data_IF_855186124854
#
_entry.id   IF_855186124854
#
_cell.length_a   1.000
_cell.length_b   1.000
_cell.length_c   1.000
_cell.angle_alpha   90.00
_cell.angle_beta   90.00
_cell.angle_gamma   90.00
#
_symmetry.space_group_name_H-M   'P 1'
#
loop_
_entity.id
_entity.type
_entity.pdbx_description
1 polymer ?
#
# COMPACT_ATOMS: atom_id res chain seq x y z
N UNK A 1 22.83 24.53 32.09
CA UNK A 1 22.05 23.52 30.68
C UNK A 1 22.68 23.44 29.59
N UNK A 2 22.94 21.52 29.85
CA UNK A 2 23.64 20.85 28.87
C UNK A 2 22.78 20.60 28.34
N UNK A 3 22.92 21.20 26.90
CA UNK A 3 22.22 21.19 25.49
C UNK A 3 22.92 19.52 25.06
N UNK A 4 22.27 18.44 25.35
CA UNK A 4 22.37 17.16 24.91
C UNK A 4 21.76 17.90 23.32
N UNK A 5 23.29 17.94 22.40
CA UNK A 5 23.13 17.41 21.26
C UNK A 5 22.59 15.99 20.98
N UNK A 6 21.40 15.44 20.61
CA UNK A 6 21.44 14.74 20.07
C UNK A 6 21.66 14.31 18.94
N UNK A 7 22.52 13.51 18.67
CA UNK A 7 23.57 13.21 17.11
C UNK A 7 22.22 12.48 16.72
N UNK A 8 21.87 12.98 15.70
CA UNK A 8 21.17 11.95 15.05
C UNK A 8 21.72 11.48 14.09
N UNK A 9 21.67 10.16 13.69
CA UNK A 9 22.26 9.57 12.88
C UNK A 9 21.68 10.19 11.17
N UNK A 10 22.63 10.25 10.18
CA UNK A 10 22.41 10.77 9.22
C UNK A 10 21.74 9.59 8.22
N UNK A 11 20.76 10.16 8.02
CA UNK A 11 19.97 9.40 6.70
C UNK A 11 20.71 9.18 5.01
N UNK A 12 20.98 7.99 4.93
CA UNK A 12 22.43 7.63 3.60
C UNK A 12 21.53 7.40 2.21
N UNK A 13 21.22 7.92 1.19
CA UNK A 13 20.86 7.25 -0.22
C UNK A 13 21.09 5.73 -0.37
N UNK A 14 20.63 5.12 -0.86
CA UNK A 14 21.27 3.11 -1.51
C UNK A 14 22.29 3.79 -2.62
N UNK A 15 22.04 5.45 -3.35
CA UNK A 15 23.28 5.42 -4.02
C UNK A 15 24.02 5.79 -4.04
N UNK A 16 24.49 6.43 -2.52
CA UNK A 16 25.80 6.74 -2.42
C UNK A 16 26.88 5.62 -1.35
N UNK A 17 25.85 4.15 -1.87
CA UNK A 17 27.23 3.07 -1.77
C UNK A 17 27.78 2.89 -3.24
N UNK A 18 28.52 2.83 -3.86
CA UNK A 18 29.25 2.44 -5.17
C UNK A 18 28.51 0.90 -5.54
N UNK A 19 28.73 -0.08 -4.38
CA UNK A 19 28.17 -1.42 -4.59
C UNK A 19 26.52 -1.58 -5.33
N UNK A 20 26.31 -0.53 -4.30
CA UNK A 20 24.45 -0.55 -5.01
C UNK A 20 23.99 0.15 -5.69
N UNK A 21 24.95 1.29 -5.57
CA UNK A 21 24.83 1.74 -7.09
C UNK A 21 24.64 1.76 -8.34
N UNK A 22 25.58 0.67 -8.89
CA UNK A 22 26.00 -0.28 -10.22
C UNK A 22 24.67 -1.35 -10.00
N UNK A 23 24.67 -1.56 -9.16
CA UNK A 23 23.85 -2.74 -9.71
C UNK A 23 22.25 -2.32 -9.48
N UNK A 24 21.94 -1.28 -8.73
CA UNK A 24 20.17 -0.36 -8.68
C UNK A 24 20.49 0.01 -10.36
N UNK A 25 21.46 0.36 -10.86
CA UNK A 25 21.22 0.90 -12.09
C UNK A 25 20.92 -0.28 -12.93
N UNK A 26 22.01 -1.39 -12.83
CA UNK A 26 21.70 -2.02 -13.69
C UNK A 26 20.13 -3.17 -13.87
N UNK A 27 19.84 -3.14 -12.63
CA UNK A 27 18.48 -3.79 -12.68
C UNK A 27 17.37 -3.10 -13.25
N UNK A 28 17.69 -1.44 -13.03
CA UNK A 28 16.80 -0.15 -13.52
C UNK A 28 16.88 -0.31 -15.15
N UNK A 29 17.84 -0.53 -15.84
CA UNK A 29 17.90 -0.72 -17.11
C UNK A 29 17.38 -1.96 -17.70
N UNK A 30 17.81 -3.01 -16.47
CA UNK A 30 16.94 -4.43 -17.21
C UNK A 30 15.34 -4.27 -17.07
N UNK A 31 14.61 -3.77 -16.13
CA UNK A 31 13.47 -3.56 -15.85
C UNK A 31 12.71 -2.61 -16.86
N UNK A 32 12.92 -1.36 -17.03
CA UNK A 32 12.79 -0.64 -18.25
C UNK A 32 12.97 -1.33 -19.09
N UNK A 33 13.78 -2.03 -20.35
CA UNK A 33 14.12 -2.51 -21.02
C UNK A 33 12.72 -3.48 -21.43
N UNK A 34 12.49 -4.16 -19.88
CA UNK A 34 11.59 -5.47 -20.18
C UNK A 34 9.56 -4.61 -20.43
N UNK A 35 9.42 -3.41 -19.54
CA UNK A 35 8.77 -2.94 -19.56
C UNK A 35 8.81 -2.22 -21.09
N UNK A 36 9.41 -1.37 -21.97
CA UNK A 36 9.27 -1.26 -23.22
C UNK A 36 9.01 -2.44 -24.21
N UNK A 37 9.64 -3.50 -23.65
CA UNK A 37 8.85 -4.99 -24.83
C UNK A 37 7.53 -4.84 -24.45
N UNK A 38 7.19 -4.87 -23.20
CA UNK A 38 5.66 -5.17 -23.07
C UNK A 38 4.87 -4.04 -23.65
N UNK A 39 5.08 -3.26 -23.76
CA UNK A 39 4.51 -2.27 -24.21
C UNK A 39 4.38 -2.38 -25.33
N UNK A 40 5.41 -2.65 -26.17
CA UNK A 40 4.82 -3.26 -27.71
C UNK A 40 4.37 -4.47 -27.76
N UNK A 41 3.97 -5.33 -26.39
CA UNK A 41 2.93 -6.15 -26.75
C UNK A 41 1.54 -5.80 -26.79
N UNK A 42 1.37 -4.79 -25.70
CA UNK A 42 0.43 -4.27 -25.87
C UNK A 42 0.01 -3.59 -27.13
N UNK A 43 0.56 -2.51 -27.52
CA UNK A 43 0.37 -1.95 -28.35
C UNK A 43 0.32 -2.86 -30.18
N UNK A 44 0.73 -3.99 -29.98
CA UNK A 44 0.53 -4.51 -31.28
C UNK A 44 -0.16 -6.10 -30.96
N UNK A 45 -1.04 -5.72 -29.32
CA UNK A 45 -2.26 -6.71 -28.99
C UNK A 45 -1.85 -7.99 -29.26
N UNK A 46 -0.64 -8.38 -28.60
CA UNK A 46 -0.28 -9.92 -28.50
C UNK A 46 0.02 -10.13 -26.97
N UNK A 47 -0.88 -9.71 -26.03
CA UNK A 47 -0.97 -9.91 -24.85
C UNK A 47 -1.57 -10.47 -24.14
N UNK A 48 -1.01 -12.04 -25.06
CA UNK A 48 -1.37 -13.50 -24.52
C UNK A 48 -0.23 -13.62 -23.29
N UNK A 49 -0.16 -13.98 -22.10
CA UNK A 49 0.66 -14.29 -21.24
C UNK A 49 1.45 -12.87 -20.81
N UNK A 50 1.05 -11.80 -20.66
CA UNK A 50 1.56 -11.02 -19.50
C UNK A 50 0.57 -11.02 -18.25
N UNK A 51 1.81 -10.77 -17.08
CA UNK A 51 1.38 -11.20 -15.79
C UNK A 51 0.42 -9.84 -15.54
N UNK A 52 0.04 -10.51 -14.25
CA UNK A 52 -1.08 -9.29 -13.37
C UNK A 52 -0.36 -8.50 -12.77
N UNK A 53 -1.00 -6.66 -12.06
CA UNK A 53 -0.80 -5.78 -11.22
C UNK A 53 -0.50 -7.14 -10.11
N UNK A 54 0.56 -7.08 -9.43
CA UNK A 54 0.99 -7.55 -7.98
C UNK A 54 -0.89 -7.05 -7.16
N UNK A 55 -1.76 -7.73 -7.25
CA UNK A 55 -2.99 -7.45 -5.90
C UNK A 55 -3.47 -8.98 -5.85
N UNK A 56 -4.88 -8.69 -5.08
CA UNK A 56 -5.32 -9.87 -4.49
C UNK A 56 -5.61 -10.67 -5.94
N UNK A 57 -6.13 -10.30 -6.82
CA UNK A 57 -6.23 -11.22 -8.63
C UNK A 57 -5.58 -11.83 -8.88
N UNK A 58 -4.24 -11.58 -8.71
CA UNK A 58 -2.38 -12.10 -9.28
C UNK A 58 -2.55 -13.15 -8.04
N UNK A 59 -2.39 -12.81 -6.75
CA UNK A 59 -2.30 -14.22 -5.76
C UNK A 59 -3.33 -14.96 -5.55
N UNK A 60 -4.57 -14.75 -6.20
CA UNK A 60 -5.81 -15.68 -6.71
C UNK A 60 -5.32 -16.97 -7.89
N UNK A 61 -4.46 -16.20 -8.57
CA UNK A 61 -4.25 -17.32 -9.81
C UNK A 61 -3.36 -17.82 -9.02
N UNK A 62 -2.49 -17.42 -8.71
CA UNK A 62 -1.49 -18.63 -7.86
C UNK A 62 -1.99 -19.26 -6.54
N UNK A 63 -2.67 -18.98 -5.89
CA UNK A 63 -3.48 -20.20 -4.85
C UNK A 63 -4.14 -20.92 -6.04
N UNK A 64 -5.09 -20.28 -7.33
CA UNK A 64 -5.18 -21.72 -8.07
C UNK A 64 -4.69 -22.71 -8.79
N UNK A 65 -3.27 -21.99 -8.86
CA UNK A 65 -2.52 -23.09 -9.50
C UNK A 65 -1.76 -23.70 -8.35
N UNK A 66 -1.84 -23.29 -7.37
CA UNK A 66 -1.23 -24.51 -5.84
C UNK A 66 -2.30 -25.35 -5.92
N UNK A 67 -3.77 -25.05 -6.22
CA UNK A 67 -4.95 -26.34 -5.90
C UNK A 67 -4.93 -27.22 -7.06
N UNK A 68 -4.19 -26.70 -8.62
CA UNK A 68 -4.84 -27.66 -9.55
C UNK A 68 -3.46 -28.49 -9.22
N UNK A 69 -2.28 -27.97 -9.11
CA UNK A 69 -0.67 -28.83 -8.71
C UNK A 69 -0.66 -30.10 -8.09
N UNK A 70 -0.89 -29.26 -6.18
CA UNK A 70 -0.68 -30.16 -5.28
C UNK A 70 -1.57 -29.83 -4.65
N UNK A 71 -2.99 -29.93 -4.69
CA UNK A 71 -4.32 -29.69 -4.22
C UNK A 71 -4.87 -28.98 -2.90
N UNK A 72 -5.91 -28.79 -2.89
CA UNK A 72 -6.57 -27.77 -1.48
C UNK A 72 -5.95 -28.33 -0.34
N UNK A 73 -5.34 -28.97 0.10
CA UNK A 73 -5.26 -29.65 1.21
C UNK A 73 -3.65 -29.54 1.72
N UNK A 74 -2.92 -29.16 0.29
CA UNK A 74 -1.04 -29.20 0.23
C UNK A 74 -0.63 -28.10 1.12
N UNK A 75 0.48 -28.32 2.27
CA UNK A 75 1.11 -26.86 2.04
C UNK A 75 0.89 -25.46 1.11
N UNK A 76 1.48 -25.90 0.25
CA UNK A 76 1.41 -24.81 -0.82
C UNK A 76 0.29 -24.07 -0.95
N UNK A 77 -0.70 -25.23 -0.78
CA UNK A 77 -1.92 -24.45 -1.65
C UNK A 77 -2.53 -23.47 -0.41
N UNK A 78 -1.99 -23.78 1.34
CA UNK A 78 -2.80 -22.96 2.45
C UNK A 78 -1.88 -22.06 2.82
N UNK A 79 -0.83 -22.29 2.25
CA UNK A 79 0.34 -20.67 2.89
C UNK A 79 -0.27 -19.81 1.19
N UNK A 80 -0.43 -19.94 0.40
CA UNK A 80 -0.48 -18.96 -0.46
C UNK A 80 -2.07 -18.61 -0.53
N UNK A 81 -3.13 -19.40 0.23
CA UNK A 81 -4.28 -18.93 -0.05
C UNK A 81 -4.53 -17.69 1.21
N UNK A 82 -3.51 -18.01 2.69
CA UNK A 82 -3.09 -17.05 3.53
C UNK A 82 -2.56 -15.88 2.83
N UNK A 83 -1.58 -15.75 2.43
CA UNK A 83 -1.39 -14.62 1.15
C UNK A 83 -2.15 -14.06 0.87
N UNK A 84 -3.24 -14.66 -0.21
CA UNK A 84 -4.42 -13.79 -0.53
C UNK A 84 -5.36 -13.14 0.74
N UNK A 85 -5.78 -14.15 1.99
CA UNK A 85 -6.47 -13.74 2.66
C UNK A 85 -5.33 -12.25 3.37
N UNK A 86 -4.03 -12.32 3.89
CA UNK A 86 -3.64 -10.98 4.09
C UNK A 86 -3.30 -10.15 2.85
N UNK A 87 -3.22 -10.27 1.78
CA UNK A 87 -3.90 -8.95 0.57
C UNK A 87 -5.15 -8.54 0.55
N UNK A 88 -6.39 -9.29 0.93
CA UNK A 88 -7.31 -8.73 1.29
C UNK A 88 -7.61 -8.25 2.27
N UNK A 89 -7.06 -8.50 3.78
CA UNK A 89 -7.12 -7.73 4.15
C UNK A 89 -6.64 -6.48 4.79
N UNK A 90 -5.78 -6.11 3.78
CA UNK A 90 -4.99 -4.98 3.51
C UNK A 90 -5.58 -4.07 2.70
N UNK A 91 -6.02 -4.95 1.75
CA UNK A 91 -7.47 -4.43 1.12
C UNK A 91 -8.51 -3.38 1.55
N UNK A 92 -8.89 -3.97 2.14
CA UNK A 92 -10.02 -3.69 3.28
C UNK A 92 -9.84 -3.32 4.07
N UNK A 93 -8.54 -3.22 5.22
CA UNK A 93 -8.43 -2.10 6.14
C UNK A 93 -8.42 -0.47 5.24
N UNK A 94 -7.47 -0.74 3.79
CA UNK A 94 -6.55 0.42 3.46
C UNK A 94 -8.43 1.43 2.75
N UNK A 95 -9.41 0.50 2.30
CA UNK A 95 -10.41 1.48 1.98
C UNK A 95 -11.72 1.84 3.53
N UNK A 96 -11.41 0.78 4.21
CA UNK A 96 -11.99 1.37 5.89
C UNK A 96 -11.40 2.40 6.31
N UNK A 97 -10.17 2.70 6.08
CA UNK A 97 -9.70 3.85 6.88
C UNK A 97 -9.10 4.88 5.25
N UNK A 98 -9.84 4.70 4.11
CA UNK A 98 -9.42 5.92 2.70
C UNK A 98 -8.79 7.64 3.62
N UNK A 99 -10.21 7.89 4.70
CA UNK A 99 -9.66 9.28 4.85
C UNK A 99 -8.72 9.29 5.82
N UNK A 100 -7.89 8.15 6.90
CA UNK A 100 -7.51 8.38 8.42
C UNK A 100 -6.23 7.87 8.04
N UNK A 101 -5.33 8.05 9.04
CA UNK A 101 -3.95 7.11 9.23
C UNK A 101 -4.79 5.74 9.73
N UNK A 102 -3.34 4.85 8.63
CA UNK A 102 -3.84 3.66 9.23
C UNK A 102 -2.27 2.94 9.85
N UNK A 103 -1.54 2.07 10.57
CA UNK A 103 -0.11 1.47 10.41
C UNK A 103 -0.42 0.02 9.94
N UNK A 104 0.06 -0.79 9.24
CA UNK A 104 -0.41 -2.05 8.52
C UNK A 104 0.77 -2.84 9.16
N UNK A 105 0.33 -4.21 9.80
CA UNK A 105 0.92 -5.52 10.35
C UNK A 105 1.99 -5.64 9.43
N UNK A 106 3.40 -5.87 10.20
CA UNK A 106 4.57 -6.45 9.35
C UNK A 106 4.51 -7.32 8.90
N UNK A 107 4.66 -7.49 7.13
CA UNK A 107 4.78 -8.67 6.67
C UNK A 107 6.02 -9.43 6.52
N UNK A 108 6.05 -10.51 7.03
CA UNK A 108 7.76 -11.33 7.35
C UNK A 108 7.69 -12.12 5.90
N UNK A 109 9.12 -11.76 5.48
CA UNK A 109 9.59 -12.49 4.06
C UNK A 109 10.89 -13.49 4.60
N UNK A 110 10.97 -14.76 4.27
CA UNK A 110 11.74 -16.04 4.77
C UNK A 110 12.73 -15.73 3.55
N UNK A 111 14.06 -16.25 3.65
CA UNK A 111 14.57 -16.88 2.69
C UNK A 111 15.10 -17.85 2.24
N UNK A 112 14.64 -18.36 1.05
CA UNK A 112 15.36 -19.03 0.31
C UNK A 112 17.07 -19.20 0.14
N UNK A 113 17.43 -20.49 0.88
CA UNK A 113 19.14 -20.12 0.64
C UNK A 113 19.59 -20.73 -0.54
N UNK A 114 18.70 -21.20 -1.70
CA UNK A 114 19.33 -22.11 -2.55
C UNK A 114 19.66 -20.49 -3.52
N UNK A 115 18.06 -19.85 -3.53
CA UNK A 115 18.48 -18.73 -4.90
C UNK A 115 18.89 -17.34 -4.12
N UNK A 116 18.63 -17.28 -3.15
CA UNK A 116 19.16 -15.89 -2.18
C UNK A 116 18.10 -14.73 -2.15
N UNK A 117 16.72 -15.42 -2.56
CA UNK A 117 15.34 -14.60 -2.73
C UNK A 117 14.51 -14.47 -1.52
N UNK A 118 13.41 -13.86 -1.62
CA UNK A 118 12.75 -13.81 -0.48
C UNK A 118 11.38 -14.13 -0.86
N UNK A 119 11.01 -15.08 0.22
CA UNK A 119 9.61 -15.78 0.13
C UNK A 119 8.49 -14.87 0.85
N UNK A 120 7.24 -14.77 0.02
CA UNK A 120 6.09 -14.12 0.91
C UNK A 120 5.15 -15.48 0.72
N UNK A 121 4.47 -15.93 1.52
CA UNK A 121 3.16 -17.06 1.46
C UNK A 121 3.50 -17.89 0.22
N UNK A 122 4.97 -18.59 0.17
CA UNK A 122 5.17 -19.68 -0.73
C UNK A 122 5.64 -19.09 -2.06
N UNK A 123 6.21 -17.76 -2.01
CA UNK A 123 5.72 -17.06 -3.62
C UNK A 123 7.36 -16.25 -3.47
N UNK A 124 8.04 -16.35 -4.93
CA UNK A 124 9.09 -15.42 -4.92
C UNK A 124 8.78 -14.30 -5.05
N UNK A 125 9.27 -12.89 -3.83
CA UNK A 125 8.71 -11.50 -4.24
C UNK A 125 10.07 -10.89 -4.93
N UNK A 126 10.90 -11.60 -5.74
CA UNK A 126 11.51 -11.42 -7.13
C UNK A 126 10.83 -11.34 -8.13
N UNK A 127 10.01 -12.64 -8.30
CA UNK A 127 9.17 -13.27 -9.50
C UNK A 127 8.42 -11.95 -9.34
N UNK A 128 7.03 -11.99 -8.19
CA UNK A 128 6.59 -10.65 -7.78
C UNK A 128 6.56 -9.66 -8.75
N UNK A 129 8.00 -8.62 -8.40
CA UNK A 129 8.08 -7.36 -8.45
C UNK A 129 8.45 -7.69 -10.22
N UNK A 130 9.00 -8.51 -10.78
CA UNK A 130 8.99 -8.53 -11.93
C UNK A 130 7.25 -9.18 -12.93
N UNK A 131 6.96 -9.53 -12.21
CA UNK A 131 5.41 -9.76 -12.61
C UNK A 131 4.41 -8.15 -12.70
N UNK A 132 4.58 -7.12 -11.61
CA UNK A 132 4.48 -6.26 -11.86
C UNK A 132 4.77 -5.15 -12.30
N UNK A 133 5.82 -5.79 -13.65
CA UNK A 133 6.22 -4.57 -14.49
C UNK A 133 5.30 -4.47 -15.37
N UNK A 134 4.19 -4.12 -15.42
CA UNK A 134 2.57 -4.52 -16.13
C UNK A 134 2.58 -3.16 -16.90
N UNK A 135 2.82 -2.74 -18.08
CA UNK A 135 3.07 -1.01 -18.42
C UNK A 135 1.23 -0.49 -18.21
N UNK A 136 1.42 0.28 -18.29
CA UNK A 136 -0.19 1.34 -17.74
C UNK A 136 -0.01 2.62 -19.34
N UNK A 137 -1.17 3.23 -18.88
CA UNK A 137 -1.15 4.39 -19.88
C UNK A 137 -0.10 5.48 -19.38
N UNK A 138 0.30 5.54 -18.30
CA UNK A 138 0.84 6.72 -17.63
C UNK A 138 2.36 6.61 -16.75
N UNK A 139 3.35 7.28 -17.78
CA UNK A 139 4.59 6.95 -17.63
C UNK A 139 5.33 7.39 -15.80
N UNK A 140 4.32 7.59 -15.23
CA UNK A 140 4.83 7.80 -14.55
C UNK A 140 4.69 6.53 -12.55
N UNK A 141 3.64 6.11 -12.90
CA UNK A 141 3.34 4.75 -12.54
C UNK A 141 4.38 3.46 -13.24
N UNK A 142 4.61 3.34 -14.31
CA UNK A 142 5.36 2.72 -14.99
C UNK A 142 7.09 2.73 -14.31
N UNK A 143 7.66 3.96 -14.55
CA UNK A 143 8.79 4.49 -13.23
C UNK A 143 8.46 4.12 -11.96
N UNK A 144 7.21 4.08 -11.22
CA UNK A 144 7.03 3.52 -9.89
C UNK A 144 7.41 2.37 -9.87
N UNK A 145 6.51 1.38 -11.03
CA UNK A 145 6.72 -0.58 -10.70
C UNK A 145 8.49 -0.70 -11.33
N UNK A 146 9.30 0.07 -12.24
CA UNK A 146 10.47 -0.03 -11.67
C UNK A 146 11.25 0.78 -10.78
N UNK A 147 11.01 0.94 -9.97
CA UNK A 147 11.39 1.59 -8.53
C UNK A 147 11.15 0.34 -7.52
N UNK A 148 9.98 -0.14 -7.84
CA UNK A 148 9.77 -1.58 -6.72
C UNK A 148 10.42 -2.53 -7.39
N UNK A 149 11.00 -2.76 -8.39
CA UNK A 149 11.74 -3.60 -8.71
C UNK A 149 13.07 -3.66 -8.41
N UNK A 150 13.79 -2.06 -8.56
CA UNK A 150 14.59 -1.63 -7.87
C UNK A 150 15.03 -1.67 -6.94
N UNK A 151 14.15 -1.71 -5.77
CA UNK A 151 13.93 -1.47 -4.32
C UNK A 151 14.09 -3.46 -3.75
N UNK A 152 13.27 -4.19 -4.35
CA UNK A 152 13.93 -5.57 -4.27
C UNK A 152 15.29 -5.74 -4.42
N UNK A 153 15.68 -5.79 -5.53
CA UNK A 153 17.11 -5.97 -6.23
C UNK A 153 18.12 -5.30 -5.16
N UNK A 154 17.65 -3.96 -4.63
CA UNK A 154 18.43 -3.40 -3.43
C UNK A 154 18.65 -4.19 -2.03
N UNK A 155 17.77 -4.59 -1.52
CA UNK A 155 17.40 -5.26 -0.36
C UNK A 155 18.01 -6.77 -0.37
N UNK A 156 17.89 -7.66 -1.09
CA UNK A 156 18.70 -8.98 -2.01
C UNK A 156 19.95 -8.29 -1.82
N UNK A 157 20.96 -7.38 -2.79
CA UNK A 157 22.22 -6.92 -2.58
C UNK A 157 22.74 -6.85 -1.31
N UNK A 158 21.68 -5.89 -0.60
CA UNK A 158 21.90 -5.07 1.28
C UNK A 158 22.63 -6.28 2.08
N UNK A 159 21.70 -7.74 1.72
CA UNK A 159 22.46 -8.80 2.60
C UNK A 159 23.59 -9.29 2.13
N UNK A 160 23.82 -9.30 0.98
CA UNK A 160 25.19 -10.02 0.31
C UNK A 160 26.63 -9.07 0.77
N UNK A 161 26.29 -7.52 1.09
CA UNK A 161 27.27 -6.47 1.21
C UNK A 161 27.56 -6.39 2.79
N UNK A 162 26.07 -6.60 3.46
CA UNK A 162 25.94 -6.61 4.90
C UNK A 162 26.99 -7.68 5.71
N UNK A 163 27.10 -8.89 5.40
CA UNK A 163 28.23 -9.73 5.53
C UNK A 163 29.50 -9.21 5.75
N UNK A 164 30.11 -7.66 5.14
CA UNK A 164 30.99 -7.00 5.32
C UNK A 164 31.15 -5.81 5.87
N UNK A 165 30.42 -4.78 5.84
CA UNK A 165 30.40 -3.62 6.53
C UNK A 165 29.02 -2.43 6.82
N UNK A 166 27.72 -3.36 7.00
CA UNK A 166 26.86 -2.90 7.32
C UNK A 166 26.75 -3.58 8.85
N UNK A 167 25.95 -2.46 9.90
CA UNK A 167 25.14 -3.00 11.28
C UNK A 167 24.42 -4.62 10.69
N UNK A 168 23.95 -5.27 11.53
CA UNK A 168 23.78 -6.21 11.90
C UNK A 168 22.04 -6.50 11.17
N UNK A 169 21.58 -5.03 11.58
CA UNK A 169 20.10 -4.96 11.28
C UNK A 169 20.40 -3.34 10.23
N UNK A 170 19.99 -3.31 9.08
CA UNK A 170 19.58 -2.66 7.78
C UNK A 170 18.62 -2.44 7.31
N UNK A 171 17.75 -0.74 7.49
CA UNK A 171 16.56 -0.28 7.45
C UNK A 171 16.94 0.50 5.75
N UNK A 172 16.03 0.16 5.02
CA UNK A 172 15.72 0.53 3.83
C UNK A 172 14.07 0.79 3.88
N UNK A 173 13.97 2.64 4.02
CA UNK A 173 12.97 3.05 4.00
C UNK A 173 12.74 3.62 2.67
N UNK A 174 11.51 3.40 2.01
CA UNK A 174 10.83 4.10 0.66
C UNK A 174 9.56 5.02 1.54
N UNK A 175 9.59 6.13 0.51
CA UNK A 175 8.40 7.55 0.35
C UNK A 175 7.47 7.59 -0.57
N UNK A 176 6.47 7.30 -0.51
CA UNK A 176 5.44 7.26 -1.83
C UNK A 176 4.27 8.04 -1.71
N UNK A 177 4.30 8.80 -2.16
CA UNK A 177 3.64 10.62 -2.05
C UNK A 177 2.30 9.31 -3.37
N UNK A 178 0.92 10.20 -3.49
CA UNK A 178 0.35 9.97 -4.52
C UNK A 178 0.67 10.54 -5.54
N UNK A 179 1.02 9.64 -6.78
CA UNK A 179 1.34 10.25 -8.22
C UNK A 179 0.70 11.62 -8.79
N UNK A 180 1.36 12.02 -9.05
CA UNK A 180 0.82 14.05 -9.78
C UNK A 180 -0.48 13.27 -10.88
N UNK A 181 -0.32 12.20 -11.79
CA UNK A 181 -1.63 11.87 -12.73
C UNK A 181 -2.50 11.60 -12.22
N UNK A 182 -2.50 10.83 -10.89
CA UNK A 182 -2.95 9.85 -10.10
C UNK A 182 -4.21 11.60 -9.27
N UNK A 183 -3.56 12.36 -8.54
CA UNK A 183 -4.44 14.24 -8.15
C UNK A 183 -5.24 13.94 -9.31
N UNK A 184 -4.64 14.76 -10.68
CA UNK A 184 -5.41 15.22 -11.76
C UNK A 184 -6.38 14.31 -12.41
N UNK A 185 -6.13 12.80 -12.38
CA UNK A 185 -7.17 12.38 -13.11
C UNK A 185 -8.22 12.17 -12.33
N UNK A 186 -8.55 12.07 -11.17
CA UNK A 186 -9.57 12.49 -10.16
C UNK A 186 -10.05 13.92 -10.19
N UNK A 187 -9.40 14.84 -9.78
CA UNK A 187 -9.75 16.20 -10.00
C UNK A 187 -10.64 16.79 -11.51
N UNK A 188 -10.68 15.89 -12.20
CA UNK A 188 -10.84 16.05 -13.48
C UNK A 188 -12.14 15.08 -14.34
N UNK A 189 -11.54 13.65 -13.87
CA UNK A 189 -12.86 12.94 -14.44
C UNK A 189 -13.59 11.53 -13.63
N UNK A 190 -12.95 12.06 -12.27
CA UNK A 190 -13.91 11.54 -10.72
C UNK A 190 -13.97 10.10 -10.93
N UNK A 191 -13.23 9.07 -11.41
CA UNK A 191 -12.88 7.70 -11.38
C UNK A 191 -12.78 6.88 -12.71
N UNK A 192 -13.53 7.61 -13.34
CA UNK A 192 -13.47 7.21 -14.75
C UNK A 192 -12.58 6.00 -15.60
N UNK A 193 -11.36 6.14 -15.15
CA UNK A 193 -10.37 5.12 -15.88
C UNK A 193 -9.80 4.07 -14.77
N UNK A 194 -10.74 3.83 -13.69
CA UNK A 194 -10.29 3.04 -12.76
C UNK A 194 -8.76 3.86 -12.21
N UNK A 195 -8.32 3.11 -10.71
CA UNK A 195 -7.59 3.47 -9.75
C UNK A 195 -7.67 4.73 -8.81
N UNK A 196 -7.08 4.72 -7.56
CA UNK A 196 -6.72 5.74 -6.50
C UNK A 196 -7.78 6.91 -6.08
N UNK A 197 -7.77 6.84 -4.95
CA UNK A 197 -8.29 7.66 -3.71
C UNK A 197 -7.65 9.67 -4.25
N UNK A 198 -8.43 10.05 -4.76
CA UNK A 198 -8.12 11.74 -4.81
C UNK A 198 -8.90 12.52 -4.03
N UNK A 199 -9.75 11.88 -2.62
CA UNK A 199 -10.45 12.39 -1.93
C UNK A 199 -9.77 13.53 -0.91
N UNK A 200 -8.71 12.28 -0.61
CA UNK A 200 -7.25 12.98 0.22
C UNK A 200 -6.53 12.28 -0.95
N UNK A 201 -5.46 13.70 -0.76
CA UNK A 201 -4.02 12.93 -1.54
C UNK A 201 -2.95 12.24 -0.01
N UNK A 202 -3.08 10.97 -0.26
CA UNK A 202 -2.36 10.00 0.48
C UNK A 202 -0.63 10.25 0.75
N UNK A 203 -0.09 9.69 2.27
CA UNK A 203 1.18 9.47 2.06
C UNK A 203 1.42 8.11 1.91
N UNK A 204 2.28 7.15 1.53
CA UNK A 204 2.61 5.94 2.06
C UNK A 204 4.18 6.10 2.59
N UNK A 205 4.30 5.77 4.29
CA UNK A 205 6.03 5.40 3.72
C UNK A 205 6.17 3.61 4.53
N UNK A 206 7.30 3.05 4.11
CA UNK A 206 7.56 1.79 4.21
C UNK A 206 9.26 1.93 4.80
N UNK A 207 9.32 0.77 5.37
CA UNK A 207 10.61 -0.05 5.95
C UNK A 207 11.13 -1.15 5.94
N UNK A 208 11.53 -1.60 4.98
CA UNK A 208 12.36 -2.76 5.02
C UNK A 208 13.24 -3.31 5.75
N UNK A 209 12.92 -3.99 6.89
CA UNK A 209 14.02 -4.04 8.10
C UNK A 209 14.77 -5.35 7.82
N UNK A 210 16.18 -5.83 7.24
CA UNK A 210 16.76 -6.74 6.93
C UNK A 210 18.36 -7.14 8.46
N UNK A 211 17.26 -8.17 8.76
CA UNK A 211 18.36 -9.24 9.26
C UNK A 211 19.12 -9.43 8.88
N UNK A 212 20.76 -9.17 8.69
CA UNK A 212 21.48 -9.80 8.30
C UNK A 212 22.07 -11.23 8.61
N UNK A 213 21.91 -11.74 9.80
CA UNK A 213 21.91 -12.54 10.64
C UNK A 213 21.06 -13.80 10.31
N UNK A 214 20.18 -12.92 10.81
CA UNK A 214 19.00 -14.46 10.48
C UNK A 214 18.78 -14.11 8.94
N UNK A 215 19.26 -13.47 8.09
CA UNK A 215 18.25 -13.42 7.22
C UNK A 215 16.65 -13.31 6.78
N UNK A 216 16.12 -12.90 7.84
CA UNK A 216 14.97 -12.55 8.06
C UNK A 216 14.56 -11.27 7.20
N UNK A 217 13.57 -10.77 6.85
CA UNK A 217 13.50 -9.61 6.52
C UNK A 217 12.17 -9.68 7.20
N UNK A 218 11.56 -8.35 7.26
CA UNK A 218 10.36 -7.68 7.83
C UNK A 218 9.80 -6.44 6.73
N UNK A 219 8.61 -6.54 6.35
CA UNK A 219 7.99 -5.03 5.87
C UNK A 219 6.78 -4.48 6.72
N UNK A 220 6.95 -3.26 7.07
CA UNK A 220 6.42 -2.26 7.89
C UNK A 220 5.90 -1.07 7.25
N UNK A 221 4.77 -0.67 6.92
CA UNK A 221 4.23 0.36 6.59
C UNK A 221 3.20 1.21 6.96
N UNK A 222 2.91 2.64 6.71
CA UNK A 222 2.20 3.29 7.48
C UNK A 222 1.17 4.42 6.14
N UNK A 223 0.15 4.12 6.57
CA UNK A 223 -0.79 5.16 5.58
C UNK A 223 -1.12 6.27 6.28
N UNK A 224 -0.45 7.69 5.55
CA UNK A 224 -0.49 8.77 6.09
C UNK A 224 -1.76 9.61 5.42
N UNK A 225 -2.88 10.65 5.78
CA UNK A 225 -3.35 11.40 5.24
C UNK A 225 -2.56 12.67 4.69
N UNK A 226 -2.27 13.20 3.47
CA UNK A 226 -0.82 13.80 2.88
C UNK A 226 -1.51 15.14 2.89
N UNK A 227 -2.97 15.73 3.79
CA UNK A 227 -3.59 16.99 3.69
C UNK A 227 -2.41 18.14 4.07
N UNK A 228 -1.46 17.78 5.20
CA UNK A 228 -0.67 18.00 6.00
C UNK A 228 0.89 17.52 5.24
N UNK A 229 1.14 16.63 5.31
CA UNK A 229 2.55 16.29 4.14
C UNK A 229 2.26 16.50 3.11
N UNK A 230 2.67 17.95 2.85
CA UNK A 230 2.77 17.75 1.21
C UNK A 230 4.48 17.19 0.83
N UNK A 231 4.68 17.68 -0.61
CA UNK A 231 5.87 16.96 -0.98
C UNK A 231 7.29 18.11 -0.07
N UNK A 232 6.83 19.36 0.23
CA UNK A 232 7.86 19.85 0.63
C UNK A 232 7.83 19.65 2.13
N UNK A 233 6.77 19.18 2.88
CA UNK A 233 7.12 18.82 4.43
C UNK A 233 7.51 17.68 4.31
N UNK A 234 7.93 16.68 3.76
CA UNK A 234 8.93 15.30 3.31
C UNK A 234 9.96 15.83 3.60
N UNK A 235 10.41 16.87 2.16
CA UNK A 235 12.08 16.96 1.99
C UNK A 235 12.61 17.54 3.06
N UNK A 236 11.75 18.70 3.68
CA UNK A 236 11.96 19.54 5.18
C UNK A 236 12.35 18.52 6.30
N UNK A 237 11.28 17.14 6.15
CA UNK A 237 11.80 16.11 7.58
C UNK A 237 12.87 15.10 7.04
N UNK A 238 13.10 15.35 5.76
CA UNK A 238 14.41 14.59 4.81
C UNK A 238 15.42 15.53 5.45
N UNK A 239 15.49 16.36 5.54
CA UNK A 239 16.31 17.43 6.08
C UNK A 239 16.81 17.49 7.42
N UNK A 240 15.75 17.26 8.54
CA UNK A 240 16.27 17.30 9.62
C UNK A 240 17.57 16.31 9.98
N UNK A 241 17.19 15.60 8.77
CA UNK A 241 18.07 13.89 8.95
C UNK A 241 18.74 14.04 7.97
N UNK A 242 19.77 14.88 7.88
CA UNK A 242 20.75 15.07 6.95
C UNK A 242 20.82 14.58 5.38
N UNK A 243 19.61 14.55 4.95
CA UNK A 243 19.44 13.96 3.75
C UNK A 243 19.20 15.22 2.77
N UNK A 244 19.56 15.29 1.42
CA UNK A 244 19.38 16.53 0.69
C UNK A 244 18.38 15.42 -0.46
N UNK A 245 17.08 16.59 -0.28
CA UNK A 245 16.00 15.95 -1.20
C UNK A 245 15.39 16.86 -1.72
N UNK A 246 16.16 18.07 -2.16
CA UNK A 246 15.71 19.35 -2.55
C UNK A 246 15.02 19.43 -3.49
N UNK A 247 15.81 18.76 -5.02
CA UNK A 247 15.67 18.36 -6.38
C UNK A 247 15.14 17.19 -6.84
N UNK A 248 14.62 16.35 -5.89
CA UNK A 248 14.04 15.19 -6.22
C UNK A 248 12.72 15.21 -5.92
N UNK A 249 11.78 15.01 -7.18
CA UNK A 249 10.46 15.31 -7.35
C UNK A 249 9.63 13.37 -6.76
N UNK A 250 8.24 13.45 -6.78
CA UNK A 250 7.79 12.58 -6.03
C UNK A 250 8.40 11.02 -6.28
N UNK A 251 8.56 10.72 -7.94
CA UNK A 251 8.96 9.20 -8.35
C UNK A 251 10.48 9.35 -8.21
N UNK A 252 11.40 10.28 -7.82
CA UNK A 252 12.76 10.10 -7.92
C UNK A 252 12.91 10.28 -6.30
N UNK A 253 11.65 10.57 -5.53
CA UNK A 253 12.03 10.44 -3.80
C UNK A 253 11.68 9.16 -3.95
N UNK A 254 10.95 8.54 -4.49
CA UNK A 254 10.40 7.42 -4.33
C UNK A 254 11.42 6.40 -4.84
N UNK A 255 12.05 6.69 -5.90
CA UNK A 255 13.25 5.81 -6.07
C UNK A 255 14.45 5.61 -5.63
N UNK A 256 14.96 6.59 -4.09
CA UNK A 256 16.44 7.19 -3.76
C UNK A 256 16.56 5.54 -2.94
N UNK A 257 15.35 4.96 -2.11
CA UNK A 257 15.35 3.85 -0.87
C UNK A 257 16.82 4.32 -0.09
N UNK A 258 16.09 5.02 0.68
CA UNK A 258 17.10 5.66 2.29
C UNK A 258 17.35 5.04 3.18
N UNK A 259 18.53 4.64 3.23
CA UNK A 259 18.83 3.81 4.47
C UNK A 259 18.81 4.98 6.06
N UNK A 260 17.88 4.19 6.61
CA UNK A 260 17.03 4.42 7.73
C UNK A 260 17.93 4.33 8.89
N UNK A 261 17.83 5.16 10.10
CA UNK A 261 18.08 4.31 11.56
C UNK A 261 17.33 4.66 12.47
N UNK A 262 16.21 5.37 12.60
CA UNK A 262 14.98 5.38 13.31
C UNK A 262 14.19 4.52 12.60
N UNK A 263 13.26 4.10 13.54
CA UNK A 263 12.11 3.36 13.18
C UNK A 263 11.01 4.46 12.27
N UNK A 264 10.12 3.58 11.70
CA UNK A 264 8.95 4.35 10.65
C UNK A 264 8.21 5.06 11.49
N UNK A 265 7.51 5.04 12.68
CA UNK A 265 6.91 5.72 13.49
C UNK A 265 7.66 7.14 14.55
N UNK A 266 9.14 7.29 14.19
CA UNK A 266 9.73 7.79 14.37
C UNK A 266 9.94 8.77 13.67
N UNK A 267 9.62 8.39 12.02
CA UNK A 267 9.61 9.20 11.24
C UNK A 267 8.21 9.67 10.81
N UNK A 268 7.50 8.98 11.24
CA UNK A 268 6.14 9.84 11.58
C UNK A 268 5.78 10.69 12.22
N UNK A 269 6.34 10.23 13.69
CA UNK A 269 6.22 11.50 14.35
C UNK A 269 7.53 13.19 14.39
N UNK A 270 8.20 12.81 13.23
CA UNK A 270 9.10 13.75 12.62
C UNK A 270 8.33 14.65 11.77
N UNK A 271 7.95 13.80 11.17
CA UNK A 271 6.82 14.39 9.98
C UNK A 271 5.57 15.20 10.77
N UNK A 272 4.90 14.67 11.44
CA UNK A 272 4.18 15.20 12.53
C UNK A 272 4.49 16.78 12.75
N UNK A 273 5.61 16.88 13.75
CA UNK A 273 6.61 17.98 14.13
C UNK A 273 6.97 18.85 12.77
N UNK A 274 7.42 18.68 11.98
CA UNK A 274 7.95 19.56 10.56
C UNK A 274 6.22 20.05 10.50
N UNK A 275 5.34 19.54 9.64
CA UNK A 275 3.98 19.82 9.69
C UNK A 275 3.62 20.92 10.43
N UNK A 276 3.16 20.78 12.22
CA UNK A 276 2.81 21.06 13.06
C UNK A 276 3.66 22.66 13.44
N UNK A 277 4.76 22.72 12.91
CA UNK A 277 5.71 23.81 12.68
C UNK A 277 5.03 25.06 11.38
N UNK A 278 4.73 24.09 10.36
CA UNK A 278 4.60 24.87 9.41
C UNK A 278 3.03 25.50 9.12
N UNK A 279 2.35 24.50 9.64
CA UNK A 279 0.89 24.96 10.15
C UNK A 279 0.68 25.66 10.97
N UNK A 280 1.47 26.09 11.97
CA UNK A 280 0.58 26.34 12.61
C UNK A 280 -0.07 25.64 13.89
N UNK A 281 -0.42 24.75 13.33
CA UNK A 281 -1.14 23.70 14.36
C UNK A 281 -1.30 22.52 14.87
N UNK A 282 -1.35 21.82 15.72
CA UNK A 282 -1.04 20.53 16.63
C UNK A 282 -1.29 19.07 15.43
N UNK A 283 -0.46 18.60 14.82
CA UNK A 283 -0.48 17.46 14.14
C UNK A 283 0.00 15.70 14.80
N UNK A 284 -1.44 14.97 14.59
CA UNK A 284 -0.77 13.55 15.28
C UNK A 284 -1.28 12.83 13.61
N UNK A 285 -0.12 11.73 13.74
CA UNK A 285 -0.71 11.33 12.27
C UNK A 285 -1.06 11.54 10.90
N UNK A 286 -0.63 12.88 10.81
CA UNK A 286 -1.09 13.64 9.94
C UNK A 286 -2.76 14.07 10.15
N UNK A 287 -3.46 13.45 11.07
CA UNK A 287 -4.68 14.63 11.27
C UNK A 287 -4.53 15.64 12.30
N UNK A 288 -5.38 16.95 12.10
CA UNK A 288 -4.93 17.87 13.36
C UNK A 288 -6.00 17.10 14.37
N UNK A 289 -5.34 17.61 16.04
CA UNK A 289 -5.81 17.21 16.66
C UNK A 289 -5.64 18.56 18.38
N UNK A 290 -6.83 18.56 19.18
CA UNK A 290 -6.61 19.93 20.26
C UNK A 290 -5.09 19.42 20.68
N UNK A 291 -4.81 21.17 20.72
CA UNK A 291 -3.70 21.32 21.24
C UNK A 291 -3.51 21.07 22.73
N UNK A 292 -2.76 20.12 23.25
CA UNK A 292 -1.75 19.56 24.19
C UNK A 292 -2.16 18.14 24.25
N UNK A 293 -2.86 17.68 22.86
CA UNK A 293 -3.00 16.08 22.56
C UNK A 293 -1.63 15.15 23.06
N UNK A 294 -1.83 14.33 23.91
CA UNK A 294 -0.05 13.18 23.96
C UNK A 294 -0.52 12.17 22.77
N UNK A 295 0.64 13.03 22.18
CA UNK A 295 0.57 11.67 20.73
C UNK A 295 1.32 10.80 21.49
N UNK A 296 0.72 9.13 21.41
CA UNK A 296 1.19 8.58 21.79
C UNK A 296 1.52 7.33 20.47
N UNK A 297 2.51 7.47 19.48
CA UNK A 297 2.59 6.59 18.47
C UNK A 297 2.65 5.02 18.82
N UNK A 298 2.88 4.46 19.91
CA UNK A 298 2.78 3.23 20.29
C UNK A 298 1.40 2.47 20.76
N UNK A 299 0.84 3.68 21.28
CA UNK A 299 -0.26 2.95 21.57
C UNK A 299 -1.55 2.94 20.06
N UNK A 300 -1.45 3.80 18.95
CA UNK A 300 -1.50 4.16 17.91
C UNK A 300 -1.36 2.43 16.78
N UNK A 301 -0.03 2.09 17.22
CA UNK A 301 0.35 0.88 16.40
C UNK A 301 -0.80 0.00 17.22
N UNK A 302 -0.67 -0.11 18.38
CA UNK A 302 -1.31 -1.31 18.89
C UNK A 302 -3.04 -1.04 18.64
N UNK A 303 -3.54 0.22 18.73
CA UNK A 303 -5.10 0.51 18.16
C UNK A 303 -4.90 -0.21 16.38
N UNK A 304 -4.30 0.21 16.00
CA UNK A 304 -3.84 -0.32 14.61
C UNK A 304 -3.97 -1.87 14.03
N UNK A 305 -3.08 -2.23 14.77
CA UNK A 305 -3.15 -3.84 15.17
C UNK A 305 -4.13 -4.84 15.63
N UNK A 306 -4.76 -4.18 16.66
CA UNK A 306 -6.01 -4.47 16.76
C UNK A 306 -7.40 -4.52 15.35
N UNK A 307 -7.71 -3.26 15.19
CA UNK A 307 -8.30 -2.77 13.77
C UNK A 307 -8.57 -3.57 12.81
N UNK A 308 -6.71 -4.33 12.14
CA UNK A 308 -6.80 -5.03 11.33
C UNK A 308 -7.09 -6.97 11.55
N UNK A 309 -7.05 -7.13 13.39
CA UNK A 309 -7.54 -8.31 13.56
C UNK A 309 -9.08 -8.70 13.70
N UNK A 310 -9.85 -7.47 13.77
CA UNK A 310 -11.46 -7.05 13.17
C UNK A 310 -11.88 -7.76 11.73
N UNK A 311 -10.90 -7.37 10.78
CA UNK A 311 -10.86 -7.12 9.71
C UNK A 311 -10.64 -8.76 9.00
N UNK A 312 -10.21 -9.73 9.90
CA UNK A 312 -10.08 -11.57 9.52
C UNK A 312 -11.06 -11.90 8.56
N UNK A 313 -12.37 -11.65 9.29
CA UNK A 313 -13.57 -12.49 8.34
C UNK A 313 -13.71 -12.07 7.29
N UNK A 314 -13.71 -10.64 7.25
CA UNK A 314 -14.03 -9.94 6.21
C UNK A 314 -12.95 -9.97 5.23
N UNK A 315 -11.56 -10.10 5.51
CA UNK A 315 -10.60 -10.43 4.38
C UNK A 315 -10.53 -11.97 3.99
N UNK A 316 -11.15 -12.94 4.49
CA UNK A 316 -11.45 -14.08 3.85
C UNK A 316 -12.46 -14.55 3.18
N UNK A 317 -13.69 -13.50 3.42
CA UNK A 317 -14.73 -13.00 2.59
C UNK A 317 -14.82 -12.86 1.32
N UNK A 318 -13.65 -11.69 1.42
CA UNK A 318 -13.39 -11.07 0.07
C UNK A 318 -11.98 -12.25 -0.69
N UNK A 319 -11.43 -13.09 0.10
CA UNK A 319 -10.14 -13.98 -0.70
C UNK A 319 -11.58 -14.86 -1.38
N UNK A 320 -12.44 -15.73 -0.64
CA UNK A 320 -13.31 -16.63 -1.36
C UNK A 320 -13.95 -15.68 -2.40
N UNK A 321 -14.52 -14.92 -2.83
CA UNK A 321 -15.06 -14.22 -3.46
C UNK A 321 -14.09 -14.15 -4.52
N UNK A 322 -12.96 -13.58 -4.42
CA UNK A 322 -11.60 -13.61 -5.20
C UNK A 322 -11.58 -14.93 -6.38
N UNK A 323 -11.23 -16.22 -5.33
CA UNK A 323 -11.33 -17.62 -5.67
C UNK A 323 -12.34 -17.73 -6.71
N UNK A 324 -13.74 -17.43 -6.32
CA UNK A 324 -14.83 -17.33 -7.32
C UNK A 324 -14.82 -16.96 -8.53
N UNK A 325 -14.45 -15.82 -8.33
CA UNK A 325 -14.50 -14.84 -9.62
C UNK A 325 -13.15 -15.87 -10.75
N UNK A 326 -12.17 -16.11 -10.23
CA UNK A 326 -10.87 -16.72 -11.04
C UNK A 326 -11.77 -18.33 -11.24
N UNK A 327 -12.29 -18.74 -10.38
CA UNK A 327 -12.59 -20.37 -10.65
C UNK A 327 -14.10 -20.06 -11.78
N UNK A 328 -14.57 -19.01 -11.99
CA UNK A 328 -15.57 -18.93 -13.10
C UNK A 328 -14.91 -18.09 -14.04
N UNK A 329 -13.45 -18.25 -14.50
CA UNK A 329 -13.15 -17.72 -15.17
C UNK A 329 -13.38 -16.20 -16.17
N UNK A 330 -13.78 -15.16 -15.09
CA UNK A 330 -14.14 -14.25 -15.11
C UNK A 330 -13.26 -13.23 -15.86
N UNK A 331 -13.30 -12.52 -17.11
CA UNK A 331 -12.71 -11.68 -17.90
C UNK A 331 -11.45 -10.73 -16.11
N UNK A 332 -10.27 -10.78 -17.01
CA UNK A 332 -9.17 -10.44 -15.85
C UNK A 332 -9.41 -8.60 -15.82
N UNK A 333 -9.84 -7.67 -16.79
CA UNK A 333 -10.25 -6.72 -16.80
C UNK A 333 -11.60 -5.94 -16.40
N UNK A 334 -12.58 -7.18 -16.16
CA UNK A 334 -13.83 -7.04 -15.37
C UNK A 334 -13.43 -7.23 -14.14
N UNK A 335 -12.73 -8.40 -13.84
CA UNK A 335 -12.60 -8.72 -12.13
C UNK A 335 -12.06 -7.53 -10.75
N UNK A 336 -11.32 -6.82 -11.33
CA UNK A 336 -11.19 -5.66 -10.38
C UNK A 336 -12.66 -4.76 -9.90
N UNK A 337 -13.71 -4.73 -10.97
CA UNK A 337 -15.15 -3.62 -10.73
C UNK A 337 -15.94 -4.42 -9.92
N UNK A 338 -15.83 -5.86 -10.00
CA UNK A 338 -16.93 -6.67 -9.40
C UNK A 338 -15.93 -6.94 -7.91
N UNK A 339 -14.57 -6.84 -7.73
CA UNK A 339 -14.02 -6.50 -6.23
C UNK A 339 -13.98 -5.66 -5.46
N UNK A 340 -14.42 -4.82 -6.37
CA UNK A 340 -14.40 -2.99 -5.88
C UNK A 340 -16.12 -3.11 -5.04
N UNK A 341 -17.27 -3.51 -6.18
CA UNK A 341 -18.51 -3.68 -5.50
C UNK A 341 -18.41 -4.57 -4.48
N UNK A 342 -18.31 -5.64 -4.52
CA UNK A 342 -17.99 -6.51 -3.50
C UNK A 342 -17.75 -6.24 -1.79
N UNK A 343 -16.52 -5.71 -1.80
CA UNK A 343 -15.65 -4.83 -1.09
C UNK A 343 -16.73 -3.68 -0.26
N UNK A 344 -17.22 -2.45 -1.33
CA UNK A 344 -18.05 -1.47 -1.13
C UNK A 344 -19.01 -2.07 -0.33
N UNK A 345 -19.92 -3.05 -0.78
CA UNK A 345 -21.39 -3.67 -0.08
C UNK A 345 -21.29 -4.18 1.12
N UNK A 346 -19.68 -4.82 1.29
CA UNK A 346 -19.25 -5.46 2.91
C UNK A 346 -19.08 -4.36 3.60
N UNK A 347 -18.67 -3.13 3.48
CA UNK A 347 -18.14 -1.94 4.39
C UNK A 347 -19.65 -0.92 4.31
N UNK A 348 -20.97 -1.17 3.44
CA UNK A 348 -21.88 -0.38 3.59
C UNK A 348 -22.53 -1.32 4.75
N UNK A 349 -22.38 -2.77 4.53
CA UNK A 349 -23.37 -3.88 5.73
C UNK A 349 -22.88 -3.50 7.00
N UNK A 350 -21.61 -3.20 7.10
CA UNK A 350 -21.03 -2.48 8.45
C UNK A 350 -20.97 -1.39 8.74
N UNK A 351 -21.36 -0.34 8.00
CA UNK A 351 -21.70 0.75 8.51
C UNK A 351 -23.13 0.77 8.33
N UNK A 352 -23.91 -0.16 8.37
CA UNK A 352 -25.27 0.14 8.44
C UNK A 352 -25.62 -0.56 9.93
N UNK A 353 -24.96 -1.11 10.43
CA UNK A 353 -25.17 -1.56 11.67
C UNK A 353 -24.69 0.06 12.82
N UNK A 354 -23.72 1.05 12.30
CA UNK A 354 -23.66 1.94 12.91
C UNK A 354 -22.84 2.61 12.26
N UNK A 355 -24.23 3.75 11.24
CA UNK A 355 -23.85 5.16 10.41
C UNK A 355 -22.93 5.81 10.45
N UNK A 356 -22.61 6.04 11.63
CA UNK A 356 -21.26 6.92 11.98
C UNK A 356 -19.85 6.44 11.37
N UNK A 357 -19.82 5.04 11.30
CA UNK A 357 -18.68 4.59 10.75
C UNK A 357 -18.07 5.23 8.92
N UNK A 358 -19.61 5.47 8.68
CA UNK A 358 -20.18 5.48 7.00
C UNK A 358 -18.90 7.11 6.58
N UNK A 359 -18.92 7.86 7.90
CA UNK A 359 -18.02 9.03 7.50
C UNK A 359 -16.80 8.91 7.14
N UNK A 360 -15.67 8.12 7.75
CA UNK A 360 -14.53 7.74 7.75
C UNK A 360 -14.26 6.94 6.55
N UNK A 361 -15.79 5.97 6.46
CA UNK A 361 -15.37 4.83 4.90
C UNK A 361 -15.38 5.37 4.02
N UNK A 362 -16.46 6.19 3.56
CA UNK A 362 -17.27 6.56 2.20
C UNK A 362 -17.23 8.08 2.26
N UNK A 363 -18.61 9.05 3.37
CA UNK A 363 -18.32 10.52 3.19
C UNK A 363 -19.78 10.63 4.33
N UNK A 364 -20.08 11.84 4.72
CA UNK A 364 -20.88 12.63 5.61
C UNK A 364 -22.51 11.97 4.71
N UNK A 365 -22.41 12.46 3.69
CA UNK A 365 -24.10 12.00 2.83
C UNK A 365 -24.33 10.78 2.96
N UNK A 366 -23.19 9.83 2.94
CA UNK A 366 -23.91 7.80 3.12
C UNK A 366 -24.15 7.71 4.31
N UNK A 367 -23.12 8.62 5.76
CA UNK A 367 -24.04 8.28 6.89
C UNK A 367 -25.21 9.03 7.47
N UNK A 368 -25.62 10.01 6.56
CA UNK A 368 -26.52 10.63 6.93
C UNK A 368 -27.84 9.81 6.25
N UNK A 369 -27.42 9.16 4.70
CA UNK A 369 -28.26 8.14 3.85
C UNK A 369 -28.51 7.01 5.23
N UNK A 370 -27.42 6.06 5.46
CA UNK A 370 -27.94 5.03 6.46
C UNK A 370 -28.32 5.26 7.57
N UNK A 371 -28.29 6.78 8.41
CA UNK A 371 -28.84 6.99 9.53
C UNK A 371 -30.81 6.98 8.97
N UNK A 372 -30.95 7.24 7.98
CA UNK A 372 -32.04 7.55 7.20
C UNK A 372 -32.87 6.35 7.27
N UNK A 373 -32.19 5.31 6.80
CA UNK A 373 -32.48 4.01 6.44
C UNK A 373 -32.94 3.43 7.73
N UNK A 374 -31.75 3.51 8.58
CA UNK A 374 -32.19 3.18 10.44
C UNK A 374 -33.31 3.87 10.81
N UNK A 375 -33.65 4.90 10.55
CA UNK A 375 -35.08 5.26 11.01
C UNK A 375 -35.87 4.94 9.98
N UNK A 376 -36.30 4.54 8.92
CA UNK A 376 -37.42 4.03 8.11
C UNK A 376 -37.67 3.06 8.67
N UNK A 377 -36.36 2.05 9.22
CA UNK A 377 -36.59 0.15 9.28
C UNK A 377 -37.56 0.61 11.09
N UNK A 378 -37.12 1.55 12.15
CA UNK A 378 -37.96 1.75 13.26
C UNK A 378 -39.16 2.29 13.37
N UNK A 379 -39.79 2.72 12.16
CA UNK A 379 -41.01 3.28 12.21
C UNK A 379 -41.73 2.18 10.98
N UNK A 380 -41.20 0.97 10.45
CA UNK A 380 -41.68 0.22 10.39
C UNK A 380 -41.86 0.03 8.62
N UNK A 381 -41.28 1.13 7.96
CA UNK A 381 -41.16 1.36 6.86
C UNK A 381 -40.46 0.72 5.79
N UNK A 382 -40.57 -0.75 5.42
CA UNK A 382 -39.06 -1.24 5.07
C UNK A 382 -39.06 -1.45 3.88
N UNK A 383 -39.95 -1.64 3.24
CA UNK A 383 -40.04 -0.78 1.88
C UNK A 383 -39.16 0.47 1.14
N UNK A 384 -39.57 1.08 1.81
CA UNK A 384 -38.97 2.44 1.66
C UNK A 384 -37.55 2.46 2.16
N UNK A 385 -37.34 1.64 3.20
CA UNK A 385 -35.74 1.82 3.75
C UNK A 385 -35.14 1.14 2.86
N UNK A 386 -35.47 0.12 2.20
CA UNK A 386 -34.78 -0.78 0.64
C UNK A 386 -34.43 -0.26 -0.13
N UNK A 387 -35.61 0.96 -0.70
CA UNK A 387 -35.36 1.90 -1.94
C UNK A 387 -34.30 3.13 -1.20
N UNK A 388 -34.17 3.45 -0.53
CA UNK A 388 -33.18 4.24 0.09
C UNK A 388 -31.89 3.73 0.25
N UNK A 389 -31.47 2.43 0.62
CA UNK A 389 -30.63 2.22 1.03
C UNK A 389 -29.56 1.46 -0.34
N UNK A 390 -30.58 1.37 -1.44
CA UNK A 390 -30.23 0.64 -2.66
C UNK A 390 -30.02 2.27 -3.51
N UNK A 391 -30.44 3.34 -3.28
CA UNK A 391 -29.90 4.63 -3.42
C UNK A 391 -28.20 5.08 -2.93
N UNK A 392 -28.38 5.01 -1.87
CA UNK A 392 -26.97 4.93 -0.65
C UNK A 392 -25.93 4.23 -1.12
N UNK A 393 -25.95 3.20 -1.12
CA UNK A 393 -25.31 2.05 -2.06
C UNK A 393 -24.90 2.23 -3.19
N UNK A 394 -25.63 2.97 -3.99
CA UNK A 394 -25.40 3.07 -6.04
C UNK A 394 -24.84 4.96 -5.45
N UNK A 395 -24.97 5.62 -4.78
CA UNK A 395 -24.23 7.03 -4.84
C UNK A 395 -23.04 7.13 -3.78
N UNK A 396 -22.84 5.90 -2.83
CA UNK A 396 -21.65 5.72 -1.90
C UNK A 396 -20.46 5.54 -2.98
N UNK A 397 -19.01 6.69 -2.66
CA UNK A 397 -18.06 6.32 -3.65
C UNK A 397 -17.63 5.17 -3.43
N UNK A 398 -17.46 4.50 -4.36
CA UNK A 398 -16.42 2.96 -4.40
C UNK A 398 -15.01 3.48 -3.95
N UNK A 399 -14.38 2.16 -3.44
CA UNK A 399 -13.02 2.00 -3.35
C UNK A 399 -11.92 2.75 -3.85
N UNK A 400 -11.41 3.74 -3.94
CA UNK A 400 -9.68 3.77 -3.63
C UNK A 400 -8.68 3.68 -3.30
N UNK A 401 -7.40 3.12 -3.96
CA UNK A 401 -6.46 2.55 -3.61
C UNK A 401 -5.27 3.31 -4.22
N UNK A 402 -4.66 4.08 -2.80
CA UNK A 402 -3.33 4.91 -3.28
C UNK A 402 -2.56 4.28 -3.55
N UNK A 403 -1.86 3.87 -4.94
CA UNK A 403 -1.34 2.79 -5.20
C UNK A 403 0.22 2.73 -4.98
N UNK A 404 0.68 2.72 -3.98
CA UNK A 404 2.04 3.74 -2.99
C UNK A 404 2.40 1.94 -2.17
N UNK A 405 1.92 1.15 -2.74
CA UNK A 405 2.58 -0.19 -2.78
C UNK A 405 2.16 -1.17 -1.67
N UNK A 406 0.57 -1.25 -1.29
CA UNK A 406 0.29 -2.57 -0.76
C UNK A 406 -0.44 -3.36 -1.70
N UNK A 407 -2.06 -2.91 -2.50
CA UNK A 407 -2.28 -3.83 -3.58
C UNK A 407 -3.17 -3.20 -4.69
N UNK A 408 -2.84 -2.83 -5.88
CA UNK A 408 -3.73 -2.10 -6.74
C UNK A 408 -3.91 -2.93 -7.93
N UNK A 409 -5.16 -2.84 -7.61
CA UNK A 409 -6.35 -3.63 -8.56
C UNK A 409 -5.98 -2.62 -9.86
N UNK A 410 -4.98 -2.91 -10.66
CA UNK A 410 -4.96 -1.83 -11.66
C UNK A 410 -5.76 -2.32 -13.14
N UNK A 411 -6.50 -1.35 -13.68
CA UNK A 411 -6.79 -1.21 -15.20
C UNK A 411 -5.56 -1.78 -16.24
N UNK A 412 -5.11 -2.33 -16.57
CA UNK A 412 -4.35 -2.23 -17.91
C UNK A 412 -4.83 -1.95 -19.00
#
# INVERSE_FOLDING_TARGET
METTTQTHTPYISADAIPELYLHRNEVRGAAESLMSVRHRQIEANTNEGLPLAIDALSTADRVHEAQVVYGRKSPEYLDRYEGLVMDCRRLVAEWRRKNKPEVFAAIVHDQDEQTDEFIANGMSVWQMTEDALVPTAEPEEDARRVNERVEEATAMKMRSLGGLALSSTVRMRTVSECTDWSIRSYKEDGKSRGGYVPEIEKLMARDMVIDVESGRRTEEQVGLPGLYFTHEIIQRALQRRDFNADDLDKTSLHGTQILAQDTLLEFVALLDEVASEEWCVEIFMGEVVPEGTIKDYQAFYQEAMQRQSELEQDAHMVADFVMELRDQDIDRQQAPDLVEDFVKNLLINLSQEKPELATEIFDEKTAIGLFEVQQLQRLGEFERAEQLLGEVIERAPGGGYCGAGSCDLVRA
#
